data_IF_095406076978
#
_entry.id   IF_095406076978
#
_cell.length_a   1.000
_cell.length_b   1.000
_cell.length_c   1.000
_cell.angle_alpha   90.00
_cell.angle_beta   90.00
_cell.angle_gamma   90.00
#
_symmetry.space_group_name_H-M   'P 1'
#
loop_
_entity.id
_entity.type
_entity.pdbx_description
1 polymer ?
#
# COMPACT_ATOMS: atom_id res chain seq x y z
N UNK A 1 -6.30 12.03 -8.29
CA UNK A 1 -6.95 12.61 -7.12
C UNK A 1 -7.55 11.40 -6.65
N UNK A 2 -7.39 11.09 -5.29
CA UNK A 2 -8.08 10.58 -4.65
C UNK A 2 -9.61 11.10 -4.42
N UNK A 3 -10.70 10.26 -5.11
CA UNK A 3 -12.15 10.16 -4.66
C UNK A 3 -12.82 9.26 -3.96
N UNK A 4 -14.15 9.95 -3.34
CA UNK A 4 -14.74 9.03 -2.76
C UNK A 4 -15.42 7.98 -3.40
N UNK A 5 -15.54 7.96 -4.75
CA UNK A 5 -16.00 7.06 -5.53
C UNK A 5 -15.00 5.89 -5.91
N UNK A 6 -13.82 6.65 -6.35
CA UNK A 6 -12.53 6.02 -6.38
C UNK A 6 -12.17 4.92 -5.35
N UNK A 7 -12.18 5.48 -4.21
CA UNK A 7 -12.09 4.68 -2.94
C UNK A 7 -13.05 3.70 -2.45
N UNK A 8 -14.23 3.63 -2.63
CA UNK A 8 -15.21 2.79 -3.03
C UNK A 8 -15.01 1.62 -4.43
N UNK A 9 -14.63 1.55 -5.18
CA UNK A 9 -15.04 1.26 -6.43
C UNK A 9 -13.08 -0.15 -5.80
N UNK A 10 -11.68 0.94 -5.34
CA UNK A 10 -10.59 0.34 -5.28
C UNK A 10 -11.58 -0.78 -4.11
N UNK A 11 -11.90 -0.34 -3.41
CA UNK A 11 -12.33 -1.21 -1.94
C UNK A 11 -13.24 -2.48 -2.05
N UNK A 12 -13.76 -2.51 -3.12
CA UNK A 12 -15.26 -3.14 -3.88
C UNK A 12 -14.25 -4.15 -4.62
N UNK A 13 -13.08 -4.21 -5.21
CA UNK A 13 -11.84 -5.48 -5.89
C UNK A 13 -11.50 -5.77 -5.09
N UNK A 14 -11.14 -4.67 -3.52
CA UNK A 14 -10.14 -5.95 -2.32
C UNK A 14 -11.30 -6.51 -2.11
N UNK A 15 -12.46 -6.41 -1.50
CA UNK A 15 -13.49 -7.52 -1.21
C UNK A 15 -13.32 -8.89 -2.12
N UNK A 16 -13.31 -7.95 -3.18
CA UNK A 16 -13.98 -9.67 -4.18
C UNK A 16 -12.52 -10.43 -3.82
N UNK A 17 -11.33 -10.04 -4.05
CA UNK A 17 -10.00 -10.88 -4.25
C UNK A 17 -9.89 -11.39 -2.56
N UNK A 18 -10.17 -10.99 -2.03
CA UNK A 18 -9.99 -11.44 -0.54
C UNK A 18 -11.10 -12.96 -0.71
N UNK A 19 -11.95 -12.74 -1.41
CA UNK A 19 -12.79 -13.93 -1.27
C UNK A 19 -13.52 -14.24 0.31
N UNK A 20 -13.45 -13.54 1.16
CA UNK A 20 -13.62 -14.15 2.30
C UNK A 20 -15.30 -13.95 3.35
N UNK A 21 -15.74 -14.46 4.13
CA UNK A 21 -16.74 -14.57 4.34
C UNK A 21 -16.82 -12.82 5.34
N UNK A 22 -18.23 -12.55 5.56
CA UNK A 22 -18.46 -11.30 6.53
C UNK A 22 -17.98 -11.64 7.87
N UNK A 23 -17.59 -10.51 8.72
CA UNK A 23 -17.04 -11.01 9.96
C UNK A 23 -15.72 -11.10 9.75
N UNK A 24 -15.07 -11.59 9.06
CA UNK A 24 -13.44 -12.15 8.96
C UNK A 24 -12.84 -10.70 9.43
N UNK A 25 -11.84 -10.66 10.16
CA UNK A 25 -10.62 -10.07 10.58
C UNK A 25 -9.43 -9.55 9.49
N UNK A 26 -9.79 -8.52 9.40
CA UNK A 26 -8.41 -7.52 8.31
C UNK A 26 -7.70 -7.37 8.81
N UNK A 27 -6.44 -6.90 8.51
CA UNK A 27 -5.13 -5.84 9.00
C UNK A 27 -5.32 -5.37 7.85
N UNK A 28 -5.23 -3.60 8.07
CA UNK A 28 -5.49 -2.63 6.73
C UNK A 28 -3.80 -2.15 7.36
N UNK A 29 -2.10 -2.38 7.02
CA UNK A 29 -1.24 -1.98 7.16
C UNK A 29 -0.47 -1.54 5.66
N UNK A 30 0.02 0.01 5.80
CA UNK A 30 -0.50 1.22 6.77
C UNK A 30 -1.70 1.45 6.20
N UNK A 31 -2.79 1.73 7.06
CA UNK A 31 -3.85 2.51 7.20
C UNK A 31 -4.13 3.64 6.51
N UNK A 32 -2.97 4.44 6.90
CA UNK A 32 -3.06 6.09 6.58
C UNK A 32 -4.13 6.67 7.12
N UNK A 33 -5.14 7.53 6.43
CA UNK A 33 -5.99 8.55 7.08
C UNK A 33 -7.85 7.04 7.23
N UNK A 34 -7.23 6.72 7.09
CA UNK A 34 -8.30 5.06 7.34
C UNK A 34 -9.30 5.27 5.91
N UNK A 35 -8.41 5.10 4.83
CA UNK A 35 -9.94 5.30 3.34
C UNK A 35 -10.21 3.90 3.40
N UNK A 36 -9.43 3.33 3.32
CA UNK A 36 -10.14 1.67 2.90
C UNK A 36 -10.76 0.65 4.13
N UNK A 37 -9.65 1.02 5.32
CA UNK A 37 -10.11 0.66 6.33
C UNK A 37 -11.84 0.57 7.26
N UNK A 38 -12.15 1.79 6.96
CA UNK A 38 -13.60 2.53 6.85
C UNK A 38 -14.69 1.90 6.07
N UNK A 39 -14.21 1.54 5.13
CA UNK A 39 -15.37 1.17 4.00
C UNK A 39 -15.28 -0.28 3.87
N UNK A 40 -14.10 -0.94 4.07
CA UNK A 40 -13.81 -2.72 4.91
C UNK A 40 -15.34 -2.75 5.85
N UNK A 41 -14.99 -2.03 6.89
CA UNK A 41 -15.70 -2.33 7.97
C UNK A 41 -16.95 -2.05 7.62
N UNK A 42 -17.26 -0.61 7.19
CA UNK A 42 -18.37 -0.64 6.48
C UNK A 42 -19.21 -2.16 5.93
N UNK A 43 -18.20 -2.62 4.86
CA UNK A 43 -19.13 -3.93 4.33
C UNK A 43 -19.20 -5.19 5.36
N UNK A 44 -18.96 -4.95 6.77
CA UNK A 44 -19.36 -6.01 7.66
C UNK A 44 -18.16 -7.05 7.90
N UNK A 45 -16.66 -6.46 7.47
CA UNK A 45 -15.05 -6.87 8.24
C UNK A 45 -15.23 -6.11 9.65
N UNK A 46 -14.34 -7.01 10.01
CA UNK A 46 -13.46 -6.53 11.47
C UNK A 46 -12.32 -6.12 11.38
N UNK A 47 -11.68 -4.97 11.21
CA UNK A 47 -10.76 -3.70 10.87
C UNK A 47 -10.05 -3.47 11.79
N UNK A 48 -8.86 -3.81 11.85
CA UNK A 48 -7.54 -3.00 12.40
C UNK A 48 -6.83 -2.31 11.57
N UNK A 49 -6.99 -1.21 11.73
CA UNK A 49 -5.92 -0.52 10.86
C UNK A 49 -4.59 0.30 11.26
N UNK A 50 -3.21 -0.39 10.79
CA UNK A 50 -2.35 0.29 11.35
C UNK A 50 -1.80 1.61 10.27
N UNK A 51 -0.89 2.83 11.58
CA UNK A 51 0.15 3.04 10.50
C UNK A 51 1.02 3.88 11.57
N UNK A 52 2.00 4.52 10.98
CA UNK A 52 3.31 4.82 12.05
C UNK A 52 3.10 6.30 12.22
N UNK A 53 2.24 6.90 11.46
CA UNK A 53 1.77 8.60 11.39
C UNK A 53 0.34 9.02 12.52
N UNK A 54 0.86 9.69 13.68
CA UNK A 54 -0.71 9.88 14.57
C UNK A 54 -0.95 10.69 13.72
N UNK A 55 -0.79 11.78 12.86
CA UNK A 55 -1.22 12.75 12.33
C UNK A 55 -2.39 11.98 11.16
N UNK A 56 -2.30 10.70 10.75
CA UNK A 56 -3.05 10.30 10.04
C UNK A 56 -3.68 9.69 10.63
N UNK A 57 -3.36 8.81 12.07
CA UNK A 57 -4.27 8.00 12.39
C UNK A 57 -5.40 8.85 13.11
N UNK A 58 -4.71 10.34 13.41
CA UNK A 58 -5.91 11.05 13.97
C UNK A 58 -7.03 11.86 13.21
N UNK A 59 -6.15 11.65 12.07
CA UNK A 59 -7.68 11.79 10.90
C UNK A 59 -8.31 10.57 10.50
N UNK A 60 -8.28 9.48 10.35
CA UNK A 60 -8.55 8.45 10.72
C UNK A 60 -10.23 8.00 11.78
N UNK A 61 -9.48 8.70 12.47
CA UNK A 61 -10.61 8.48 13.72
C UNK A 61 -11.41 9.63 14.08
N UNK A 62 -11.72 10.53 13.31
CA UNK A 62 -12.53 11.76 12.95
C UNK A 62 -13.58 11.59 12.13
N UNK A 63 -13.52 10.25 11.38
CA UNK A 63 -14.75 9.56 10.72
C UNK A 63 -14.96 8.40 11.67
N UNK A 64 -15.02 8.28 12.34
CA UNK A 64 -15.35 7.30 13.42
C UNK A 64 -14.51 6.52 13.52
N UNK A 65 -14.90 5.04 14.91
CA UNK A 65 -14.43 4.05 15.39
C UNK A 65 -15.43 3.51 15.68
N UNK A 66 -15.33 2.27 16.10
CA UNK A 66 -16.07 1.48 16.94
C UNK A 66 -16.01 0.01 16.81
N UNK A 67 -17.07 -0.78 17.29
CA UNK A 67 -15.99 -2.42 17.70
C UNK A 67 -15.89 -3.20 16.61
N UNK A 68 -16.02 -3.03 15.38
CA UNK A 68 -15.79 -3.27 14.29
C UNK A 68 -14.28 -2.57 13.52
N UNK A 69 -13.97 -1.42 13.70
CA UNK A 69 -12.70 -0.45 13.05
C UNK A 69 -12.00 -0.27 14.43
N UNK A 70 -11.26 -0.95 14.27
CA UNK A 70 -9.81 0.24 15.67
C UNK A 70 -8.88 0.71 14.64
N UNK A 71 -8.09 1.50 15.34
CA UNK A 71 -7.07 1.88 14.51
C UNK A 71 -6.05 2.18 15.60
N UNK A 72 -4.92 1.71 15.89
CA UNK A 72 -3.40 1.86 16.71
C UNK A 72 -2.32 2.10 15.77
N UNK A 73 -1.18 3.17 16.34
CA UNK A 73 -0.11 3.36 15.90
C UNK A 73 0.97 2.35 16.04
N UNK A 74 1.70 1.39 14.95
CA UNK A 74 2.45 0.43 14.56
C UNK A 74 3.27 0.49 13.93
N UNK A 75 4.37 -0.03 13.69
CA UNK A 75 5.30 -0.10 12.44
C UNK A 75 5.10 -1.25 12.26
N UNK A 76 4.65 -1.57 11.24
CA UNK A 76 4.42 -3.01 10.37
C UNK A 76 5.67 -3.69 10.26
N UNK A 77 7.05 -3.72 10.71
CA UNK A 77 8.34 -4.34 10.65
C UNK A 77 7.89 -4.90 11.84
N UNK A 78 7.03 -4.60 12.61
CA UNK A 78 7.41 -5.32 14.32
C UNK A 78 5.64 -5.22 14.56
N UNK A 79 5.13 -6.17 14.62
CA UNK A 79 3.78 -6.08 15.12
C UNK A 79 3.17 -6.91 16.41
N UNK A 80 2.06 -6.64 17.17
CA UNK A 80 2.11 -6.99 18.29
C UNK A 80 2.15 -8.76 18.90
N UNK A 81 3.01 -9.48 19.09
CA UNK A 81 2.91 -10.88 19.39
C UNK A 81 1.85 -11.54 19.77
N UNK A 82 1.01 -10.86 20.38
CA UNK A 82 -0.44 -11.75 20.58
C UNK A 82 -1.40 -11.53 19.13
N UNK A 83 -0.74 -10.94 18.02
CA UNK A 83 -1.34 -10.91 16.68
C UNK A 83 -0.87 -12.30 15.76
N UNK A 84 -0.13 -13.08 16.35
CA UNK A 84 0.05 -13.95 15.57
C UNK A 84 -0.84 -15.33 15.19
N UNK A 85 -0.89 -15.77 13.98
CA UNK A 85 -2.42 -16.42 12.98
C UNK A 85 -3.96 -15.43 13.47
N UNK A 86 -3.70 -14.24 13.79
CA UNK A 86 -5.27 -13.74 13.99
C UNK A 86 -6.21 -13.02 12.93
N UNK A 87 -5.53 -12.95 12.02
CA UNK A 87 -6.43 -12.56 10.56
C UNK A 87 -6.64 -13.81 9.74
N UNK A 88 -7.92 -12.93 8.75
CA UNK A 88 -8.11 -13.87 7.96
C UNK A 88 -7.73 -13.18 6.40
N UNK A 89 -7.14 -11.83 6.61
CA UNK A 89 -6.56 -11.41 5.28
C UNK A 89 -6.14 -10.08 6.17
N UNK A 90 -4.92 -9.64 5.08
CA UNK A 90 -3.87 -8.69 5.80
C UNK A 90 -4.26 -7.51 3.96
N UNK A 91 -4.25 -6.59 4.09
CA UNK A 91 -4.14 -5.63 2.91
C UNK A 91 -2.62 -4.73 3.46
N UNK A 92 -2.08 -4.43 2.68
CA UNK A 92 -0.80 -3.54 2.26
C UNK A 92 -1.16 -3.20 0.52
N UNK A 93 -1.65 -0.96 0.68
CA UNK A 93 -2.54 -0.54 -0.56
C UNK A 93 -1.30 0.68 -0.69
N UNK A 94 -1.53 0.86 -1.99
CA UNK A 94 -1.20 2.21 -2.48
C UNK A 94 0.10 2.69 -2.34
N UNK A 95 0.85 1.97 -2.40
CA UNK A 95 2.26 2.22 -2.47
C UNK A 95 3.16 2.38 -0.87
N UNK A 96 2.80 1.57 0.08
CA UNK A 96 3.28 1.76 1.15
C UNK A 96 4.23 1.06 1.56
N UNK A 97 5.18 0.53 0.75
CA UNK A 97 5.93 -0.39 1.01
C UNK A 97 7.09 -0.07 -0.01
N UNK A 98 8.15 -0.34 0.53
CA UNK A 98 9.33 0.41 -0.03
C UNK A 98 10.10 1.25 0.34
N UNK A 99 9.52 1.73 1.19
CA UNK A 99 10.03 3.23 1.58
C UNK A 99 11.22 3.29 3.32
N UNK A 100 11.45 1.84 3.13
CA UNK A 100 12.42 1.82 4.64
C UNK A 100 14.19 1.67 3.78
N UNK A 101 15.12 2.53 4.22
CA UNK A 101 16.38 2.96 3.87
C UNK A 101 17.30 1.27 3.62
N UNK A 102 17.01 0.42 4.36
CA UNK A 102 17.21 -1.04 4.09
C UNK A 102 15.84 -1.97 3.37
N UNK A 103 16.27 -2.54 2.63
CA UNK A 103 15.53 -3.79 1.75
C UNK A 103 15.48 -4.80 3.01
N UNK A 104 16.01 -5.09 3.96
CA UNK A 104 15.82 -6.26 5.32
C UNK A 104 14.73 -5.54 5.75
N UNK A 105 14.32 -4.76 5.57
CA UNK A 105 13.06 -3.81 6.73
C UNK A 105 11.63 -4.50 6.00
N UNK A 106 11.74 -3.82 4.55
CA UNK A 106 10.82 -5.02 3.21
C UNK A 106 10.47 -6.11 3.49
N UNK A 107 11.74 -7.28 4.11
CA UNK A 107 11.47 -8.80 4.06
C UNK A 107 10.85 -8.42 5.52
N UNK A 108 11.16 -7.86 6.51
CA UNK A 108 10.91 -7.99 8.16
C UNK A 108 9.23 -7.89 7.98
N UNK A 109 8.69 -6.66 6.95
CA UNK A 109 6.96 -6.44 7.09
C UNK A 109 6.36 -7.55 6.63
N UNK A 110 7.15 -8.00 5.72
CA UNK A 110 6.36 -9.54 4.70
C UNK A 110 6.21 -10.43 5.39
N UNK A 111 7.34 -10.64 6.18
CA UNK A 111 7.41 -11.77 7.45
C UNK A 111 6.62 -11.53 8.45
N UNK A 112 6.15 -10.28 9.10
CA UNK A 112 5.40 -9.89 9.91
C UNK A 112 3.69 -10.28 9.51
N UNK A 113 3.52 -9.37 8.13
CA UNK A 113 2.31 -10.06 7.36
C UNK A 113 1.95 -11.37 7.39
N UNK A 114 2.65 -12.27 7.10
CA UNK A 114 2.93 -13.99 7.02
C UNK A 114 2.20 -14.07 8.55
N UNK A 115 3.40 -14.04 9.40
CA UNK A 115 3.06 -14.36 10.99
C UNK A 115 1.64 -13.71 11.53
N UNK A 116 1.33 -13.16 10.92
CA UNK A 116 -0.17 -12.16 11.75
C UNK A 116 -1.28 -12.91 10.86
N UNK A 117 -1.52 -13.58 10.04
CA UNK A 117 -2.13 -14.19 9.21
C UNK A 117 -2.34 -15.32 9.46
N UNK A 118 -3.42 -16.16 9.44
CA UNK A 118 -4.00 -17.43 10.13
C UNK A 118 -3.32 -18.17 8.40
N UNK A 119 -3.36 -19.82 8.07
CA UNK A 119 -3.34 -20.41 7.88
C UNK A 119 -4.73 -20.50 6.62
N UNK A 120 -3.79 -20.79 5.52
CA UNK A 120 -4.88 -20.15 4.35
C UNK A 120 -5.35 -19.08 4.22
N UNK A 121 -4.85 -17.88 5.20
CA UNK A 121 -5.28 -16.26 5.27
C UNK A 121 -4.61 -15.35 3.97
N UNK A 122 -5.53 -14.38 3.28
CA UNK A 122 -5.51 -14.27 2.04
C UNK A 122 -4.33 -12.77 2.54
N UNK A 123 -3.13 -12.61 1.56
CA UNK A 123 -2.25 -11.47 1.71
C UNK A 123 -2.37 -10.33 0.32
N UNK A 124 -3.30 -9.46 0.31
CA UNK A 124 -3.02 -8.20 -0.78
C UNK A 124 -2.17 -7.27 -1.15
N UNK A 125 -1.32 -6.67 -1.76
CA UNK A 125 -0.21 -6.04 -1.94
C UNK A 125 -1.10 -5.33 -2.98
N UNK A 126 -0.66 -4.11 -3.17
CA UNK A 126 -0.91 -3.01 -4.02
C UNK A 126 0.30 -1.81 -3.89
N UNK A 127 0.89 -1.42 -5.36
CA UNK A 127 1.90 -0.71 -5.69
C UNK A 127 2.61 -0.21 -6.78
N UNK A 128 3.32 0.50 -6.98
CA UNK A 128 3.97 0.38 -8.11
C UNK A 128 4.85 -0.25 -8.72
N UNK A 129 4.51 -0.94 -9.87
CA UNK A 129 5.19 -1.85 -10.65
C UNK A 129 6.69 -1.47 -11.06
N UNK A 130 7.72 -1.80 -10.92
CA UNK A 130 9.17 -1.54 -11.21
C UNK A 130 9.06 -1.54 -12.83
N UNK A 131 8.99 -2.04 -13.82
CA UNK A 131 8.88 -2.57 -14.94
C UNK A 131 7.81 -1.50 -15.98
N UNK A 132 6.71 -1.34 -15.11
CA UNK A 132 5.73 -0.27 -15.78
C UNK A 132 6.09 0.90 -15.84
N UNK A 133 6.78 1.68 -14.27
CA UNK A 133 7.16 2.87 -13.94
C UNK A 133 8.38 3.15 -14.85
N UNK A 134 9.73 2.11 -15.07
CA UNK A 134 10.50 2.46 -15.97
C UNK A 134 10.12 2.42 -17.48
N UNK A 135 9.35 1.96 -17.64
CA UNK A 135 8.64 2.04 -19.40
C UNK A 135 8.45 3.05 -19.48
N UNK A 136 7.73 4.03 -18.97
CA UNK A 136 7.44 5.33 -18.89
C UNK A 136 8.00 6.30 -18.25
N UNK A 137 9.03 5.94 -17.96
CA UNK A 137 10.34 6.85 -16.74
C UNK A 137 10.57 8.72 -17.27
N UNK A 138 10.10 9.34 -16.79
CA UNK A 138 10.26 10.91 -16.83
C UNK A 138 11.76 11.09 -15.78
N UNK A 139 12.69 11.42 -16.21
CA UNK A 139 13.19 11.85 -15.32
C UNK A 139 12.94 13.60 -14.96
N UNK A 140 12.25 14.09 -15.03
CA UNK A 140 11.69 15.44 -14.93
C UNK A 140 9.93 15.73 -15.69
N UNK A 141 9.30 16.13 -15.01
CA UNK A 141 7.86 16.64 -14.93
C UNK A 141 7.43 17.25 -14.23
N UNK A 142 6.92 18.16 -14.71
CA UNK A 142 5.84 19.16 -14.24
C UNK A 142 4.29 19.04 -14.67
N UNK A 143 3.64 19.81 -13.43
CA UNK A 143 2.14 19.89 -13.65
C UNK A 143 1.43 21.11 -13.04
N UNK A 144 0.54 21.87 -13.16
CA UNK A 144 -0.55 22.64 -12.61
C UNK A 144 -1.57 22.27 -11.60
N UNK A 145 -1.32 21.90 -10.09
CA UNK A 145 -2.66 21.55 -9.71
C UNK A 145 -3.83 22.14 -10.00
N UNK A 146 -5.41 22.14 -9.53
CA UNK A 146 -6.26 22.57 -9.49
C UNK A 146 -6.44 24.02 -8.71
N UNK A 147 -5.73 24.32 -7.96
CA UNK A 147 -5.43 25.42 -6.78
C UNK A 147 -4.78 26.35 -7.44
N UNK A 148 -3.64 26.36 -8.64
CA UNK A 148 -2.70 26.75 -9.66
C UNK A 148 -1.46 26.79 -8.67
N UNK A 149 -0.97 25.84 -7.59
CA UNK A 149 0.30 25.53 -7.38
C UNK A 149 1.10 24.60 -8.20
N UNK A 150 2.23 25.28 -9.11
CA UNK A 150 2.94 24.66 -9.74
C UNK A 150 3.74 23.39 -9.39
N UNK A 151 3.09 22.20 -9.41
CA UNK A 151 4.59 21.34 -8.90
C UNK A 151 5.53 21.12 -10.24
N UNK A 152 6.93 20.87 -9.62
CA UNK A 152 7.94 19.96 -10.93
C UNK A 152 8.79 18.97 -9.70
N UNK A 153 8.70 18.04 -10.48
CA UNK A 153 9.48 17.13 -10.04
C UNK A 153 10.74 16.67 -11.27
N UNK A 154 11.81 16.11 -9.98
CA UNK A 154 12.79 15.78 -10.44
C UNK A 154 13.16 13.73 -10.24
N UNK A 155 13.55 13.09 -11.35
CA UNK A 155 13.61 11.68 -10.51
C UNK A 155 15.04 11.07 -10.88
N UNK A 156 15.31 10.46 -9.83
CA UNK A 156 16.74 9.66 -10.34
C UNK A 156 16.06 7.75 -10.03
N UNK A 157 16.44 7.39 -10.25
CA UNK A 157 16.68 5.60 -10.24
C UNK A 157 17.72 5.12 -10.23
N UNK A 158 18.42 4.48 -9.02
CA UNK A 158 19.46 3.84 -9.52
C UNK A 158 19.17 1.88 -9.47
N UNK A 159 19.43 1.43 -10.65
CA UNK A 159 19.07 0.49 -11.26
C UNK A 159 19.92 -0.92 -10.21
N UNK A 160 20.74 -0.73 -9.58
CA UNK A 160 21.54 -2.09 -8.42
C UNK A 160 20.39 -2.18 -7.17
N UNK A 161 20.55 -0.64 -6.53
CA UNK A 161 19.22 -0.67 -5.20
C UNK A 161 17.70 -1.12 -5.64
N UNK A 162 17.37 -0.98 -7.13
CA UNK A 162 16.08 -0.30 -7.08
C UNK A 162 15.46 0.58 -6.59
N UNK A 163 15.97 1.89 -6.41
CA UNK A 163 15.71 2.86 -5.49
C UNK A 163 15.18 3.99 -6.64
N UNK A 164 14.05 4.78 -6.25
CA UNK A 164 13.67 5.49 -7.57
C UNK A 164 13.40 7.05 -6.35
N UNK A 165 14.33 7.93 -6.54
CA UNK A 165 14.55 9.05 -5.84
C UNK A 165 13.34 10.45 -6.43
N UNK A 166 12.98 10.87 -5.62
CA UNK A 166 11.50 11.78 -6.03
C UNK A 166 12.27 13.50 -5.37
N UNK A 167 12.38 14.18 -6.36
CA UNK A 167 12.74 15.68 -5.47
C UNK A 167 11.22 16.68 -6.39
N UNK A 168 10.40 17.05 -5.39
CA UNK A 168 9.31 17.56 -5.58
C UNK A 168 9.44 19.29 -5.42
N UNK A 169 9.45 19.84 -6.27
CA UNK A 169 9.20 21.58 -6.05
C UNK A 169 7.84 21.98 -5.75
N UNK A 170 7.01 22.80 -5.00
CA UNK A 170 5.59 22.91 -4.93
C UNK A 170 5.77 24.58 -4.79
N UNK A 171 5.34 25.33 -5.86
CA UNK A 171 5.48 26.70 -5.77
C UNK A 171 3.79 27.33 -5.96
N UNK A 172 3.48 28.13 -4.74
CA UNK A 172 1.82 28.39 -5.38
C UNK A 172 1.81 29.61 -5.43
N UNK A 173 0.73 30.27 -6.00
CA UNK A 173 0.77 31.51 -6.73
C UNK A 173 1.37 32.61 -5.66
N UNK A 174 0.90 32.32 -4.45
CA UNK A 174 1.49 33.36 -3.47
C UNK A 174 2.93 33.60 -3.84
N UNK A 175 3.52 32.74 -4.57
CA UNK A 175 5.11 32.88 -4.50
C UNK A 175 5.87 31.79 -3.70
N UNK A 176 5.08 31.36 -2.29
CA UNK A 176 5.98 30.54 -1.65
C UNK A 176 6.08 29.04 -1.95
N UNK A 177 7.32 28.57 -1.85
CA UNK A 177 7.65 27.34 -2.28
C UNK A 177 8.24 26.74 -1.42
N UNK A 178 7.73 25.37 -1.35
CA UNK A 178 8.25 24.27 -0.54
C UNK A 178 9.26 23.05 -1.54
N UNK A 179 9.86 22.58 -0.96
CA UNK A 179 10.57 21.32 -1.48
C UNK A 179 10.61 20.17 -0.28
N UNK A 180 9.83 18.78 -1.34
CA UNK A 180 9.83 17.65 -0.50
C UNK A 180 10.75 16.31 -0.71
N UNK A 181 11.63 15.65 -0.73
CA UNK A 181 12.02 14.17 -1.37
C UNK A 181 11.09 13.40 -0.60
N UNK A 182 11.67 12.01 -1.57
CA UNK A 182 11.09 10.74 -1.26
C UNK A 182 11.88 9.85 -1.81
N UNK A 183 12.19 8.28 -1.40
CA UNK A 183 12.81 7.53 -1.79
C UNK A 183 11.94 6.53 -1.77
N UNK A 184 11.66 5.49 -2.50
CA UNK A 184 11.14 4.54 -2.57
C UNK A 184 11.66 3.23 -3.40
N UNK A 185 11.88 2.15 -2.69
CA UNK A 185 12.40 0.70 -3.76
C UNK A 185 11.42 0.54 -4.27
N UNK A 186 11.39 0.17 -5.63
CA UNK A 186 10.53 -0.47 -6.13
C UNK A 186 10.80 -1.73 -6.63
N UNK A 187 9.94 -2.39 -6.68
CA UNK A 187 9.81 -4.08 -6.79
C UNK A 187 9.34 -4.70 -8.18
N UNK A 188 9.93 -5.70 -8.76
CA UNK A 188 9.54 -6.82 -10.03
C UNK A 188 8.35 -7.58 -9.68
N UNK A 189 7.07 -7.82 -9.84
CA UNK A 189 6.06 -8.84 -9.67
C UNK A 189 7.02 -9.91 -9.03
N UNK A 190 8.05 -10.26 -9.74
CA UNK A 190 9.07 -11.34 -9.59
C UNK A 190 10.01 -11.46 -8.21
N UNK A 191 10.27 -10.68 -7.84
CA UNK A 191 10.96 -10.02 -6.60
C UNK A 191 10.16 -9.92 -5.36
N UNK A 192 9.03 -9.46 -5.74
CA UNK A 192 8.28 -9.53 -4.53
C UNK A 192 7.20 -10.78 -4.24
N UNK A 193 6.80 -11.63 -5.46
CA UNK A 193 6.90 -12.93 -5.38
C UNK A 193 7.49 -13.83 -4.48
N UNK A 194 9.02 -13.70 -4.65
CA UNK A 194 9.82 -14.50 -4.10
C UNK A 194 10.07 -13.84 -2.54
N UNK A 195 10.05 -12.32 -2.28
CA UNK A 195 10.22 -12.07 -1.02
C UNK A 195 8.72 -12.75 -0.05
N UNK A 196 7.21 -12.65 -1.01
CA UNK A 196 6.59 -13.31 -0.27
C UNK A 196 6.66 -14.95 0.04
N UNK A 197 7.03 -15.67 -0.86
CA UNK A 197 7.72 -17.02 -1.04
C UNK A 197 8.46 -17.40 0.17
N UNK A 198 9.38 -16.78 0.80
CA UNK A 198 10.38 -16.50 1.35
C UNK A 198 9.95 -17.14 3.19
N UNK A 199 8.46 -16.55 3.63
CA UNK A 199 8.10 -16.18 4.02
C UNK A 199 6.27 -17.43 4.31
N UNK A 200 6.37 -18.05 3.63
CA UNK A 200 5.02 -18.76 3.26
C UNK A 200 4.11 -18.19 2.93
N UNK A 201 4.69 -16.97 1.95
CA UNK A 201 2.97 -16.07 1.31
C UNK A 201 3.42 -16.57 -0.06
N UNK A 202 2.43 -17.45 -0.98
CA UNK A 202 2.79 -17.74 -2.36
C UNK A 202 1.47 -16.95 -3.05
N UNK A 203 2.05 -16.31 -3.74
CA UNK A 203 1.68 -15.40 -5.18
C UNK A 203 0.38 -16.10 -6.23
N UNK A 204 -0.52 -16.51 -5.60
CA UNK A 204 -1.86 -16.90 -6.67
C UNK A 204 -2.19 -16.06 -7.59
N UNK A 205 -2.29 -14.61 -8.34
CA UNK A 205 -3.03 -14.12 -8.91
C UNK A 205 -2.20 -12.37 -9.00
N UNK A 206 -1.91 -11.85 -10.06
CA UNK A 206 -1.59 -10.94 -10.39
C UNK A 206 -2.54 -9.74 -11.20
N UNK A 207 -2.45 -8.40 -11.21
CA UNK A 207 -3.62 -7.85 -12.01
C UNK A 207 -2.67 -6.27 -11.78
N UNK A 208 -3.27 -5.84 -13.13
CA UNK A 208 -2.97 -4.41 -13.26
C UNK A 208 -3.32 -3.32 -12.43
N UNK A 209 -3.07 -3.10 -11.04
CA UNK A 209 -3.43 -2.12 -10.60
C UNK A 209 -4.69 -2.95 -9.95
N UNK A 210 -5.84 -2.44 -9.42
CA UNK A 210 -7.23 -2.57 -9.03
C UNK A 210 -7.89 -2.62 -10.58
N UNK A 211 -7.48 -3.23 -12.00
CA UNK A 211 -8.87 -3.52 -12.64
C UNK A 211 -8.32 -5.12 -12.62
N UNK A 212 -9.55 -5.24 -13.68
CA UNK A 212 -9.89 -6.87 -13.44
C UNK A 212 -8.90 -7.25 -14.58
N UNK A 213 -8.05 -6.83 -15.31
CA UNK A 213 -6.65 -7.19 -16.34
C UNK A 213 -5.23 -7.72 -15.98
N UNK A 214 -5.02 -8.91 -16.30
CA UNK A 214 -3.95 -9.85 -15.85
C UNK A 214 -2.93 -8.41 -15.46
N UNK A 215 -1.95 -8.56 -14.95
CA UNK A 215 -0.42 -8.03 -14.93
C UNK A 215 0.49 -8.33 -15.85
N UNK A 216 0.81 -7.28 -16.98
CA UNK A 216 2.12 -7.36 -17.85
C UNK A 216 2.80 -6.07 -17.05
N UNK A 217 3.87 -6.78 -18.18
CA UNK A 217 5.42 -5.79 -18.14
C UNK A 217 5.04 -4.26 -18.08
N UNK A 218 4.03 -4.06 -18.83
CA UNK A 218 3.64 -2.77 -18.87
C UNK A 218 2.78 -1.90 -17.71
N UNK A 219 2.02 -2.76 -16.83
CA UNK A 219 1.06 -2.29 -15.75
C UNK A 219 2.17 -1.84 -14.93
N UNK A 220 1.68 -0.06 -14.83
CA UNK A 220 2.08 0.86 -13.74
C UNK A 220 2.13 0.57 -12.81
N UNK A 221 1.14 -0.18 -12.25
CA UNK A 221 0.53 -0.33 -11.05
C UNK A 221 0.26 -1.84 -10.94
N UNK A 222 0.63 -2.82 -9.65
CA UNK A 222 0.45 -4.11 -9.81
C UNK A 222 -0.22 -4.48 -8.21
N UNK A 223 -1.06 -5.32 -8.60
CA UNK A 223 -2.13 -5.81 -7.25
C UNK A 223 -1.98 -7.17 -7.42
N UNK A 224 -1.25 -7.54 -6.13
CA UNK A 224 -0.68 -9.23 -6.12
C UNK A 224 -1.44 -9.70 -5.09
N UNK A 225 -1.80 -11.09 -5.29
CA UNK A 225 -2.89 -11.73 -4.35
C UNK A 225 -2.11 -12.78 -3.45
N UNK A 226 -1.55 -13.38 -2.67
CA UNK A 226 -0.97 -14.03 -1.94
C UNK A 226 -1.72 -14.76 -0.78
N UNK A 227 -1.53 -16.16 -0.93
CA UNK A 227 -2.30 -17.62 0.10
C UNK A 227 -1.02 -17.57 1.05
N UNK A 228 -0.96 -17.31 2.61
CA UNK A 228 -0.51 -18.09 3.41
C UNK A 228 -0.90 -19.56 4.11
N UNK A 229 0.54 -20.54 3.31
CA UNK A 229 0.63 -21.89 2.97
C UNK A 229 0.51 -22.33 4.91
#
# INVERSE_FOLDING_TARGET
MFTPQRARAETGRVIELLGLPLGSRLLDAPCGQGRHAHLLAEAGYRVDGIDYSPVLLALAATRGTGPSLHFRRSDMRKLPSRWTGRFDGVVNLFTSFGFFDNPSDDARAIAEFSRVLKPGGVFIWHGGSRDGVMSRFLSRDWWETRDGTMVAQERTFDPLSGVLSIHSTFRRKSGRTARREHRIRLYTPTRLAELCASVDLIVEEGFDGFTPRPLTRRSGEMLLVARKQ
#
